data_IF_555469945806
#
_entry.id   IF_555469945806
#
_cell.length_a   1.000
_cell.length_b   1.000
_cell.length_c   1.000
_cell.angle_alpha   90.00
_cell.angle_beta   90.00
_cell.angle_gamma   90.00
#
_symmetry.space_group_name_H-M   'P 1'
#
loop_
_entity.id
_entity.type
_entity.pdbx_description
1 polymer ?
#
# COMPACT_ATOMS: atom_id res chain seq x y z
N UNK A 1 -23.65 51.18 -25.17
CA UNK A 1 -22.12 51.60 -25.80
C UNK A 1 -21.34 51.98 -24.85
N UNK A 2 -21.75 52.66 -23.10
CA UNK A 2 -20.99 53.09 -22.56
C UNK A 2 -20.20 52.29 -21.46
N UNK A 3 -20.63 51.32 -21.18
CA UNK A 3 -19.72 50.56 -20.57
C UNK A 3 -18.57 49.13 -20.57
N UNK A 4 -18.29 49.53 -22.14
CA UNK A 4 -16.92 48.56 -22.26
C UNK A 4 -16.00 49.67 -22.25
N UNK A 5 -15.86 50.94 -22.50
CA UNK A 5 -14.90 51.78 -22.60
C UNK A 5 -14.72 52.24 -21.12
N UNK A 6 -15.75 52.32 -19.88
CA UNK A 6 -15.44 52.53 -18.62
C UNK A 6 -14.59 51.45 -18.23
N UNK A 7 -15.04 50.00 -18.17
CA UNK A 7 -14.13 49.06 -17.97
C UNK A 7 -12.73 48.71 -18.41
N UNK A 8 -12.58 49.25 -19.80
CA UNK A 8 -11.43 48.85 -20.17
C UNK A 8 -10.54 50.06 -19.13
N UNK A 9 -10.90 51.32 -18.69
CA UNK A 9 -9.95 52.46 -18.62
C UNK A 9 -10.29 51.81 -17.01
N UNK A 10 -10.96 51.31 -15.88
CA UNK A 10 -10.80 50.85 -14.67
C UNK A 10 -9.19 49.80 -14.89
N UNK A 11 -9.87 48.41 -16.00
CA UNK A 11 -8.60 47.57 -16.31
C UNK A 11 -7.42 48.25 -15.88
N UNK A 12 -7.01 49.25 -17.15
CA UNK A 12 -6.06 50.15 -17.22
C UNK A 12 -5.59 51.00 -15.78
N UNK A 13 -6.22 51.38 -15.11
CA UNK A 13 -5.82 51.95 -14.00
C UNK A 13 -5.74 51.18 -13.09
N UNK A 14 -6.24 49.97 -12.65
CA UNK A 14 -5.92 49.13 -12.18
C UNK A 14 -4.25 48.08 -12.31
N UNK A 15 -4.31 47.92 -13.46
CA UNK A 15 -2.83 47.01 -13.71
C UNK A 15 -1.66 48.66 -13.95
N UNK A 16 -2.18 49.69 -13.91
CA UNK A 16 -0.98 50.59 -13.31
C UNK A 16 -0.67 50.29 -11.84
N UNK A 17 -1.20 50.59 -11.23
CA UNK A 17 -1.71 50.57 -9.53
C UNK A 17 -0.85 48.98 -9.43
N UNK A 18 -1.17 47.68 -10.18
CA UNK A 18 -0.18 46.74 -9.66
C UNK A 18 1.01 46.78 -10.05
N UNK A 19 1.47 47.41 -11.18
CA UNK A 19 2.47 47.66 -11.57
C UNK A 19 3.64 48.67 -10.35
N UNK A 20 3.05 49.76 -10.20
CA UNK A 20 3.86 50.68 -9.38
C UNK A 20 3.98 49.61 -7.98
N UNK A 21 2.76 49.26 -7.50
CA UNK A 21 3.24 48.33 -6.52
C UNK A 21 4.34 47.44 -6.42
N UNK A 22 4.44 46.46 -7.48
CA UNK A 22 5.13 45.87 -7.89
C UNK A 22 6.47 46.57 -7.70
N UNK A 23 6.87 47.63 -8.12
CA UNK A 23 8.33 48.67 -8.67
C UNK A 23 8.67 48.92 -7.24
N UNK A 24 7.44 49.18 -6.66
CA UNK A 24 7.73 49.56 -5.23
C UNK A 24 8.35 48.55 -3.94
N UNK A 25 8.15 47.34 -4.62
CA UNK A 25 7.96 45.85 -3.84
C UNK A 25 9.73 45.62 -4.39
N UNK A 26 10.14 45.83 -5.35
CA UNK A 26 11.30 45.07 -5.91
C UNK A 26 12.14 46.23 -5.58
N UNK A 27 12.01 47.54 -4.99
CA UNK A 27 12.75 48.91 -5.11
C UNK A 27 13.00 48.28 -3.19
N UNK A 28 12.11 47.97 -2.04
CA UNK A 28 11.83 47.71 -1.41
C UNK A 28 12.73 45.80 -0.50
N UNK A 29 12.52 45.20 -1.73
CA UNK A 29 13.61 44.03 -1.60
C UNK A 29 14.78 44.13 -2.16
N UNK A 30 15.57 45.03 -2.64
CA UNK A 30 16.71 45.19 -2.94
C UNK A 30 17.66 45.75 -1.51
N UNK A 31 16.78 46.61 -1.58
CA UNK A 31 17.21 47.10 -0.02
C UNK A 31 17.40 45.85 1.30
N UNK A 32 16.56 45.12 1.68
CA UNK A 32 16.28 43.86 2.43
C UNK A 32 17.32 43.23 2.21
N UNK A 33 17.72 42.82 1.06
CA UNK A 33 18.77 41.81 0.54
C UNK A 33 19.57 41.95 0.87
N UNK A 34 20.51 43.27 -0.02
CA UNK A 34 21.92 44.11 0.90
C UNK A 34 21.95 43.93 1.94
N UNK A 35 20.90 44.91 2.67
CA UNK A 35 21.26 44.70 4.23
C UNK A 35 21.29 43.75 5.32
N UNK A 36 20.73 42.50 4.31
CA UNK A 36 20.61 41.03 4.99
C UNK A 36 22.23 40.49 4.74
N UNK A 37 22.77 40.54 3.54
CA UNK A 37 24.30 39.97 3.05
C UNK A 37 25.36 40.68 3.90
N UNK A 38 25.26 41.86 4.04
CA UNK A 38 25.80 42.78 5.38
C UNK A 38 25.69 42.16 6.29
N UNK A 39 24.63 41.76 6.97
CA UNK A 39 24.81 41.43 8.56
C UNK A 39 25.55 39.65 8.62
N UNK A 40 24.97 39.22 7.29
CA UNK A 40 25.73 37.89 6.98
C UNK A 40 27.01 37.50 7.19
N UNK A 41 27.18 38.97 6.34
CA UNK A 41 28.89 38.54 6.22
C UNK A 41 29.42 39.03 7.27
N UNK A 42 28.96 39.71 8.33
CA UNK A 42 29.05 39.69 9.68
C UNK A 42 29.15 38.48 10.70
N UNK A 43 28.07 37.96 10.60
CA UNK A 43 27.88 36.76 10.76
C UNK A 43 28.78 35.57 10.57
N UNK A 44 29.06 35.60 9.10
CA UNK A 44 30.14 34.56 8.53
C UNK A 44 31.56 34.82 9.32
N UNK A 45 31.97 36.04 9.69
CA UNK A 45 32.94 35.94 10.57
C UNK A 45 33.22 35.74 11.56
N UNK A 46 32.01 36.09 12.08
CA UNK A 46 32.13 35.82 13.75
C UNK A 46 32.17 34.14 13.40
N UNK A 47 31.23 33.36 12.55
CA UNK A 47 31.31 31.87 12.53
C UNK A 47 32.39 31.33 12.15
N UNK A 48 33.25 32.53 11.42
CA UNK A 48 34.76 31.71 11.30
C UNK A 48 35.67 31.73 12.04
N UNK A 49 35.53 32.14 13.08
CA UNK A 49 36.67 32.65 14.13
C UNK A 49 36.39 31.54 15.25
N UNK A 50 34.72 30.98 15.47
CA UNK A 50 34.26 29.97 16.31
C UNK A 50 34.69 28.56 15.99
N UNK A 51 34.26 28.23 14.46
CA UNK A 51 34.26 26.93 13.76
C UNK A 51 35.27 26.66 12.89
N UNK A 52 35.71 27.49 12.21
CA UNK A 52 37.05 27.60 11.50
C UNK A 52 36.71 27.38 10.09
N UNK A 53 37.54 27.48 9.03
CA UNK A 53 36.96 27.96 7.75
C UNK A 53 36.49 27.07 6.54
N UNK A 54 36.86 25.23 7.02
CA UNK A 54 36.26 24.30 6.54
C UNK A 54 34.81 24.10 6.80
N UNK A 55 34.27 24.27 8.38
CA UNK A 55 32.44 24.90 8.64
C UNK A 55 31.91 25.87 8.15
N UNK A 56 32.29 26.74 7.61
CA UNK A 56 31.71 28.04 7.53
C UNK A 56 31.78 28.19 5.51
N UNK A 57 32.85 27.13 5.33
CA UNK A 57 32.68 27.03 3.59
C UNK A 57 31.10 27.02 2.65
N UNK A 58 30.48 26.42 3.00
CA UNK A 58 28.94 26.04 2.41
C UNK A 58 28.47 27.87 2.70
N UNK A 59 28.58 28.65 3.65
CA UNK A 59 27.80 29.45 4.05
C UNK A 59 29.11 30.69 3.31
N UNK A 60 29.60 31.00 3.18
CA UNK A 60 30.79 31.80 2.21
C UNK A 60 30.37 31.83 1.07
N UNK A 61 30.46 30.15 0.30
CA UNK A 61 30.19 30.33 -1.38
C UNK A 61 28.47 30.56 -1.43
N UNK A 62 27.42 30.43 -0.59
CA UNK A 62 26.09 30.86 -0.77
C UNK A 62 25.75 32.13 -0.72
N UNK A 63 26.84 33.22 -0.03
CA UNK A 63 26.80 34.86 0.46
C UNK A 63 27.34 35.18 -1.02
N UNK A 64 28.88 34.21 -1.72
CA UNK A 64 28.79 35.14 -2.84
C UNK A 64 28.22 34.62 -3.65
N UNK A 65 27.13 33.77 -4.07
CA UNK A 65 26.16 33.59 -4.98
C UNK A 65 25.50 34.73 -5.03
N UNK A 66 24.97 34.71 -3.91
CA UNK A 66 24.28 35.78 -3.34
C UNK A 66 24.50 37.00 -4.01
N UNK A 67 25.52 37.51 -3.92
CA UNK A 67 26.05 38.64 -4.27
C UNK A 67 26.27 38.84 -5.58
N UNK A 68 26.59 37.41 -6.08
CA UNK A 68 26.37 37.77 -7.62
C UNK A 68 24.83 38.10 -8.65
N UNK A 69 24.32 37.65 -8.01
CA UNK A 69 22.49 37.03 -8.41
C UNK A 69 22.52 39.08 -8.08
N UNK A 70 22.63 39.17 -7.07
CA UNK A 70 22.02 40.82 -6.44
C UNK A 70 22.66 41.67 -7.29
N UNK A 71 24.08 41.31 -7.81
CA UNK A 71 24.55 42.30 -9.18
C UNK A 71 23.69 42.16 -10.65
N UNK A 72 22.88 40.90 -10.64
CA UNK A 72 21.78 41.06 -11.62
C UNK A 72 20.35 42.00 -11.18
N UNK A 73 20.01 41.84 -10.15
CA UNK A 73 19.04 42.53 -9.97
C UNK A 73 19.05 44.30 -9.87
N UNK A 74 20.29 44.68 -9.60
CA UNK A 74 21.03 46.35 -9.63
C UNK A 74 20.95 46.76 -11.03
N UNK A 75 21.12 45.64 -11.77
CA UNK A 75 21.54 46.23 -13.17
C UNK A 75 20.10 46.00 -14.01
N UNK A 76 19.34 44.96 -13.40
CA UNK A 76 17.46 45.26 -13.99
C UNK A 76 17.28 46.67 -13.33
N UNK A 77 17.53 46.86 -12.24
CA UNK A 77 17.11 48.16 -11.59
C UNK A 77 17.48 49.09 -12.28
N UNK A 78 18.55 49.38 -12.51
CA UNK A 78 19.27 50.19 -13.41
C UNK A 78 18.48 50.72 -14.52
N UNK A 79 18.43 49.52 -14.97
CA UNK A 79 17.69 49.67 -16.82
C UNK A 79 16.21 49.86 -16.45
N UNK A 80 16.00 50.36 -15.27
CA UNK A 80 14.48 50.47 -15.08
C UNK A 80 14.33 51.89 -15.10
N UNK A 81 15.27 52.55 -15.37
CA UNK A 81 15.65 53.59 -14.85
C UNK A 81 16.29 55.02 -15.53
N UNK A 82 16.54 54.22 -17.16
CA UNK A 82 17.43 54.55 -17.78
C UNK A 82 16.61 55.67 -18.16
N UNK A 83 17.37 56.78 -19.15
CA UNK A 83 16.98 57.45 -20.37
C UNK A 83 15.79 57.33 -21.39
N UNK A 84 16.07 55.52 -21.70
CA UNK A 84 15.16 55.09 -22.88
C UNK A 84 13.92 54.79 -21.66
N UNK A 85 12.88 55.26 -23.00
CA UNK A 85 10.96 54.52 -22.33
C UNK A 85 11.14 53.18 -22.63
N UNK A 86 11.27 52.32 -21.32
CA UNK A 86 10.92 51.38 -21.32
C UNK A 86 9.38 50.73 -22.12
N UNK A 87 8.44 49.82 -22.20
CA UNK A 87 7.48 49.27 -21.95
C UNK A 87 7.08 48.83 -20.89
N UNK A 88 5.35 48.87 -20.29
CA UNK A 88 4.91 48.41 -19.19
C UNK A 88 5.16 47.14 -19.08
N UNK A 89 5.02 46.48 -20.13
CA UNK A 89 5.47 44.71 -19.92
C UNK A 89 6.29 44.48 -20.13
N UNK A 90 7.87 45.05 -20.34
CA UNK A 90 9.20 44.89 -19.52
C UNK A 90 9.33 45.68 -18.15
N UNK A 91 9.18 46.27 -18.02
CA UNK A 91 9.27 47.38 -16.52
C UNK A 91 8.72 46.42 -15.42
N UNK A 92 7.24 45.15 -15.52
CA UNK A 92 6.71 44.22 -14.92
C UNK A 92 7.38 43.19 -14.95
N UNK A 93 8.34 42.97 -15.87
CA UNK A 93 9.04 41.56 -16.26
C UNK A 93 10.28 41.90 -15.30
N UNK A 94 11.06 42.62 -15.56
CA UNK A 94 12.29 43.09 -14.64
C UNK A 94 12.11 43.51 -13.63
N UNK A 95 10.94 43.86 -12.93
CA UNK A 95 10.88 44.32 -11.32
C UNK A 95 10.34 43.12 -10.67
N UNK A 96 9.56 41.95 -11.35
CA UNK A 96 9.32 40.36 -10.89
C UNK A 96 10.92 39.57 -10.91
N UNK A 97 11.33 39.77 -11.85
CA UNK A 97 12.49 39.17 -11.80
C UNK A 97 13.50 39.58 -10.59
N UNK A 98 13.67 41.44 -10.07
CA UNK A 98 13.85 41.82 -9.27
C UNK A 98 13.58 40.85 -7.76
N UNK A 99 12.24 40.97 -7.69
CA UNK A 99 11.52 40.05 -6.71
C UNK A 99 11.98 39.06 -6.22
N UNK A 100 11.75 38.19 -7.39
CA UNK A 100 12.12 36.74 -7.29
C UNK A 100 13.76 36.56 -6.86
N UNK A 101 14.46 37.50 -7.22
CA UNK A 101 16.29 37.40 -6.94
C UNK A 101 16.06 37.29 -5.55
N UNK A 102 15.68 38.13 -5.15
CA UNK A 102 15.80 38.94 -3.60
C UNK A 102 15.28 38.05 -2.59
N UNK A 103 14.44 37.82 -3.00
CA UNK A 103 13.52 36.45 -2.51
C UNK A 103 14.78 35.39 -2.40
N UNK A 104 15.08 34.84 -3.33
CA UNK A 104 16.19 33.49 -3.17
C UNK A 104 16.89 33.49 -2.12
N UNK A 105 17.48 34.72 -2.78
CA UNK A 105 18.36 35.45 -1.60
C UNK A 105 18.49 35.34 -0.36
N UNK A 106 17.24 36.15 0.01
CA UNK A 106 16.93 36.09 1.65
C UNK A 106 16.70 34.65 2.36
N UNK A 107 15.91 33.48 1.33
CA UNK A 107 15.54 32.50 1.56
C UNK A 107 17.11 31.31 1.37
N UNK A 108 17.96 31.56 0.86
CA UNK A 108 19.51 30.51 0.81
C UNK A 108 20.02 31.38 1.93
N UNK A 109 20.19 32.69 2.34
CA UNK A 109 20.76 33.29 3.37
C UNK A 109 20.04 32.02 5.02
N UNK A 110 18.92 32.70 5.05
CA UNK A 110 18.48 32.41 6.28
C UNK A 110 18.59 30.80 6.34
N UNK A 111 18.78 29.65 5.52
CA UNK A 111 18.71 28.31 5.83
C UNK A 111 20.06 28.59 5.88
N UNK A 112 21.37 28.92 5.49
CA UNK A 112 22.67 28.77 5.80
C UNK A 112 23.04 29.28 7.05
N UNK A 113 22.03 30.20 7.53
CA UNK A 113 22.19 31.03 8.87
C UNK A 113 21.53 29.94 9.67
N UNK A 114 20.28 29.53 9.57
CA UNK A 114 20.38 28.39 10.90
C UNK A 114 21.21 27.47 10.62
N UNK A 115 21.85 26.87 9.92
CA UNK A 115 22.81 25.63 9.93
C UNK A 115 23.91 26.21 10.67
N UNK A 116 24.62 27.13 10.18
CA UNK A 116 25.67 28.13 10.89
C UNK A 116 25.54 27.74 12.69
N UNK A 117 23.91 28.74 12.88
CA UNK A 117 24.09 28.82 14.38
C UNK A 117 23.76 27.29 14.88
N UNK A 118 23.72 26.28 14.35
CA UNK A 118 23.22 24.87 15.05
C UNK A 118 24.75 24.54 15.01
N UNK A 119 25.32 24.70 14.26
CA UNK A 119 27.09 24.57 13.98
C UNK A 119 27.73 25.26 15.37
N UNK A 120 27.83 25.73 15.54
CA UNK A 120 27.83 26.93 17.06
C UNK A 120 27.42 26.68 18.34
N UNK A 121 26.28 25.93 18.02
CA UNK A 121 25.70 25.42 19.20
C UNK A 121 26.27 24.27 19.54
N UNK A 122 26.48 23.50 18.90
CA UNK A 122 26.88 22.15 18.95
C UNK A 122 28.49 22.09 19.39
N UNK A 123 28.90 23.28 19.00
CA UNK A 123 30.73 23.01 18.99
C UNK A 123 30.92 24.21 20.45
N UNK A 124 29.39 24.84 21.20
CA UNK A 124 29.88 25.36 22.47
C UNK A 124 29.69 24.39 23.30
N UNK A 125 28.29 23.29 23.16
CA UNK A 125 27.93 22.57 23.88
C UNK A 125 28.90 21.43 23.74
N UNK A 126 29.79 20.91 22.96
CA UNK A 126 30.23 19.57 22.76
C UNK A 126 31.28 19.74 24.04
N UNK A 127 32.24 20.02 24.49
CA UNK A 127 32.74 19.53 26.49
C UNK A 127 31.87 19.54 27.08
N UNK A 128 30.35 19.61 27.45
CA UNK A 128 29.32 18.90 28.11
C UNK A 128 29.04 17.72 27.60
N UNK A 129 28.66 17.47 26.05
CA UNK A 129 28.72 16.22 25.56
C UNK A 129 29.70 15.31 25.78
N UNK A 130 30.85 15.87 25.87
CA UNK A 130 32.28 15.12 26.40
C UNK A 130 32.15 14.50 27.57
N UNK A 131 31.84 15.15 28.64
CA UNK A 131 31.71 15.01 30.29
C UNK A 131 30.41 14.09 30.32
N UNK A 132 29.79 13.91 29.34
CA UNK A 132 28.55 12.90 29.26
C UNK A 132 29.05 11.52 28.51
N UNK A 133 29.66 11.99 27.76
CA UNK A 133 29.98 10.25 27.01
C UNK A 133 30.79 9.84 27.94
N UNK A 134 31.75 10.48 28.41
CA UNK A 134 32.90 9.95 29.44
C UNK A 134 32.35 9.33 31.00
N UNK A 135 31.08 10.00 31.24
CA UNK A 135 30.57 9.34 32.29
C UNK A 135 29.54 8.40 32.32
N UNK A 136 28.98 8.24 31.05
CA UNK A 136 27.89 7.60 30.81
C UNK A 136 29.01 5.87 29.46
N UNK A 137 29.69 6.02 29.48
CA UNK A 137 30.64 5.04 29.07
C UNK A 137 31.44 4.80 30.62
N UNK A 138 31.81 5.11 31.18
CA UNK A 138 32.16 4.58 32.98
C UNK A 138 31.09 4.25 33.58
N UNK A 139 29.96 4.13 33.31
CA UNK A 139 28.71 3.57 33.73
C UNK A 139 28.37 2.31 33.22
N UNK A 140 28.51 2.11 31.92
CA UNK A 140 28.09 1.46 31.28
C UNK A 140 29.35 0.21 31.29
N UNK A 141 30.73 0.67 31.51
CA UNK A 141 31.97 0.09 32.31
C UNK A 141 31.66 -0.85 33.17
N UNK A 142 30.89 -0.44 34.29
CA UNK A 142 30.91 -0.89 35.10
C UNK A 142 29.23 -1.90 35.02
N UNK A 143 28.67 -2.07 34.17
CA UNK A 143 27.28 -2.63 34.14
C UNK A 143 28.11 -4.30 32.97
N UNK A 144 29.26 -3.85 32.45
CA UNK A 144 29.80 -5.19 31.74
C UNK A 144 29.67 -6.49 32.44
N UNK A 145 30.73 -6.44 33.64
CA UNK A 145 30.49 -7.63 34.11
C UNK A 145 29.02 -8.38 34.78
N UNK A 146 28.19 -7.36 35.12
CA UNK A 146 26.82 -7.84 35.51
C UNK A 146 26.17 -8.43 34.65
N UNK A 147 26.37 -7.91 33.04
CA UNK A 147 25.85 -8.26 31.87
C UNK A 147 26.45 -9.72 31.62
N UNK A 148 27.80 -10.00 31.50
CA UNK A 148 28.20 -11.53 31.50
C UNK A 148 28.44 -12.09 32.34
N UNK A 149 27.75 -12.30 32.97
CA UNK A 149 26.83 -12.87 34.68
C UNK A 149 25.62 -13.29 34.25
N UNK A 150 25.08 -12.21 34.19
CA UNK A 150 23.52 -12.86 33.51
C UNK A 150 23.62 -13.71 32.08
N UNK A 151 24.25 -13.48 30.60
CA UNK A 151 24.58 -14.02 29.70
C UNK A 151 25.08 -15.40 30.17
N UNK A 152 26.02 -15.50 31.30
CA UNK A 152 26.46 -17.26 31.51
C UNK A 152 25.19 -18.17 32.13
N UNK A 153 24.61 -17.08 32.96
CA UNK A 153 23.40 -17.77 33.87
C UNK A 153 22.17 -18.38 33.24
N UNK A 154 22.04 -17.40 31.92
CA UNK A 154 20.78 -17.88 31.07
C UNK A 154 21.24 -18.37 30.12
N UNK A 155 22.39 -18.88 29.66
CA UNK A 155 22.80 -19.62 28.82
C UNK A 155 22.84 -21.41 29.69
N UNK A 156 22.57 -21.46 30.82
CA UNK A 156 22.20 -22.64 31.49
C UNK A 156 20.95 -23.35 31.55
N UNK A 157 19.92 -22.24 31.22
CA UNK A 157 18.61 -22.51 31.02
C UNK A 157 18.18 -22.75 29.25
N UNK A 158 18.79 -21.43 28.78
CA UNK A 158 18.34 -21.40 26.96
C UNK A 158 19.40 -22.07 25.96
N UNK A 159 18.77 -21.84 25.52
CA UNK A 159 19.79 -22.97 24.55
C UNK A 159 20.29 -22.11 23.81
N UNK A 160 21.68 -22.12 22.98
CA UNK A 160 22.31 -21.23 21.94
C UNK A 160 21.46 -20.84 21.02
N UNK A 161 20.21 -21.03 20.33
CA UNK A 161 19.87 -20.35 19.19
C UNK A 161 18.61 -19.70 19.94
N UNK A 162 18.42 -19.68 20.83
CA UNK A 162 17.65 -18.54 21.97
C UNK A 162 18.44 -17.51 22.56
N UNK A 163 19.56 -17.67 22.81
CA UNK A 163 20.79 -16.70 23.15
C UNK A 163 21.23 -16.31 21.99
N UNK A 164 21.64 -16.36 21.18
CA UNK A 164 21.92 -15.76 19.81
C UNK A 164 22.14 -14.38 19.91
N UNK A 165 21.12 -13.57 19.94
CA UNK A 165 21.03 -12.38 20.11
C UNK A 165 21.71 -11.51 21.45
N UNK A 166 21.61 -12.14 22.71
CA UNK A 166 22.38 -11.79 23.24
C UNK A 166 23.98 -11.86 24.03
N UNK A 167 23.89 -13.68 22.88
CA UNK A 167 25.36 -13.93 23.80
C UNK A 167 26.52 -13.14 23.66
N UNK A 168 26.61 -12.49 22.85
CA UNK A 168 27.78 -11.24 22.51
C UNK A 168 27.58 -10.13 23.05
N UNK A 169 26.60 -10.10 23.73
CA UNK A 169 26.28 -8.21 23.52
C UNK A 169 27.47 -7.57 25.06
N UNK A 170 27.52 -8.28 25.71
CA UNK A 170 28.61 -7.93 26.76
C UNK A 170 29.94 -7.57 26.28
N UNK A 171 30.55 -8.66 25.57
CA UNK A 171 31.47 -8.03 24.85
C UNK A 171 31.97 -6.86 24.48
N UNK A 172 30.60 -7.11 22.80
CA UNK A 172 30.24 -5.27 22.34
C UNK A 172 30.33 -4.46 22.86
N UNK A 173 29.18 -4.38 24.20
CA UNK A 173 29.17 -3.57 24.44
C UNK A 173 30.80 -3.12 25.38
N UNK A 174 31.71 -3.39 25.53
CA UNK A 174 32.50 -3.45 26.23
C UNK A 174 33.72 -3.15 24.99
N UNK A 175 33.58 -3.22 23.89
CA UNK A 175 34.21 -2.61 23.03
C UNK A 175 34.18 -1.55 22.04
N UNK A 176 32.69 -1.32 22.58
CA UNK A 176 31.84 -0.06 22.31
C UNK A 176 32.24 1.02 23.39
N UNK A 177 32.30 0.77 24.18
CA UNK A 177 32.86 1.83 25.26
C UNK A 177 33.83 2.41 25.24
N UNK A 178 35.02 1.08 24.82
CA UNK A 178 36.70 1.29 24.54
C UNK A 178 36.48 2.41 23.11
N UNK A 179 35.71 2.25 22.23
CA UNK A 179 35.61 2.51 21.32
C UNK A 179 35.07 4.59 21.62
N UNK A 180 33.93 4.41 22.42
CA UNK A 180 33.34 5.84 23.00
C UNK A 180 34.81 6.63 23.79
N UNK A 181 35.36 6.18 24.52
CA UNK A 181 36.10 6.86 25.51
C UNK A 181 37.75 6.96 24.61
N UNK A 182 37.96 6.60 23.32
CA UNK A 182 38.32 6.64 21.99
C UNK A 182 38.64 8.16 21.41
N UNK A 183 36.71 8.09 21.10
CA UNK A 183 36.52 8.77 20.19
C UNK A 183 36.37 10.31 21.03
N UNK A 184 35.85 10.51 22.24
CA UNK A 184 36.09 11.16 23.26
C UNK A 184 37.13 12.19 23.05
N UNK A 185 38.52 11.34 23.03
CA UNK A 185 39.82 11.72 22.79
C UNK A 185 40.23 11.98 21.75
N UNK A 186 39.73 11.35 20.69
CA UNK A 186 40.12 12.05 19.34
C UNK A 186 39.27 13.26 19.23
N UNK A 187 38.26 14.08 19.86
CA UNK A 187 37.55 15.27 19.98
C UNK A 187 38.62 16.32 20.22
N UNK A 188 39.27 15.99 21.70
CA UNK A 188 39.77 16.65 22.28
C UNK A 188 40.76 17.42 21.53
N UNK A 189 41.60 15.98 20.68
CA UNK A 189 43.24 16.33 19.85
C UNK A 189 42.90 17.17 18.70
N UNK A 190 41.37 17.26 18.44
CA UNK A 190 41.08 17.88 17.24
C UNK A 190 40.64 18.97 16.62
N UNK A 191 39.98 19.26 18.25
CA UNK A 191 39.70 20.76 19.09
C UNK A 191 40.94 21.66 19.45
N UNK A 192 41.71 21.04 19.83
CA UNK A 192 42.85 21.13 20.20
C UNK A 192 44.16 22.27 18.94
N UNK A 193 43.46 21.56 17.72
CA UNK A 193 44.41 21.44 16.36
C UNK A 193 43.42 22.50 15.56
N UNK A 194 42.14 22.60 15.88
CA UNK A 194 41.46 23.94 15.45
C UNK A 194 40.46 22.87 14.04
N UNK A 195 40.44 21.78 14.46
CA UNK A 195 39.44 20.83 13.45
C UNK A 195 38.81 20.53 13.66
N UNK A 196 37.89 21.65 13.81
CA UNK A 196 36.36 21.39 14.28
C UNK A 196 35.12 20.72 13.85
N UNK A 197 35.31 20.49 12.72
CA UNK A 197 34.42 19.02 11.37
C UNK A 197 34.80 17.88 12.22
N UNK A 198 36.36 17.48 12.42
CA UNK A 198 36.80 16.22 12.52
C UNK A 198 36.30 16.19 14.19
N UNK A 199 36.65 16.76 14.81
CA UNK A 199 36.28 16.87 16.26
C UNK A 199 34.89 16.71 16.41
N UNK A 200 33.65 17.40 15.90
CA UNK A 200 32.53 16.85 15.85
C UNK A 200 32.05 15.52 15.36
N UNK A 201 32.11 15.54 14.68
CA UNK A 201 32.41 14.15 14.19
C UNK A 201 32.71 12.77 14.69
N UNK A 202 33.70 13.16 15.73
CA UNK A 202 34.61 11.60 16.77
C UNK A 202 33.79 12.04 18.09
N UNK A 203 32.78 13.34 18.00
CA UNK A 203 32.04 13.30 19.10
C UNK A 203 30.73 12.71 18.95
N UNK A 204 29.92 12.20 17.46
CA UNK A 204 29.27 11.93 17.15
C UNK A 204 29.22 10.31 17.17
N UNK A 205 30.13 10.03 16.91
CA UNK A 205 30.51 8.64 16.70
C UNK A 205 30.68 8.23 18.63
N UNK A 206 31.19 9.09 18.94
CA UNK A 206 31.40 8.42 20.31
C UNK A 206 30.02 8.33 21.35
N UNK A 207 29.26 9.01 21.05
CA UNK A 207 27.85 9.61 21.20
C UNK A 207 27.00 8.52 20.92
N UNK A 208 26.94 7.86 19.73
CA UNK A 208 26.34 6.78 19.14
C UNK A 208 27.36 5.63 19.65
N UNK A 209 28.04 5.12 19.74
CA UNK A 209 28.76 4.68 20.59
C UNK A 209 28.17 4.11 22.02
N UNK A 210 28.50 4.88 22.64
CA UNK A 210 27.88 4.86 24.03
C UNK A 210 25.99 4.46 24.31
N UNK A 211 24.93 4.56 23.02
CA UNK A 211 23.80 4.46 22.87
C UNK A 211 23.62 3.35 23.01
N UNK A 212 24.23 2.84 21.71
CA UNK A 212 24.39 1.28 21.33
C UNK A 212 24.71 -0.03 22.40
N UNK A 213 26.27 0.83 23.22
CA UNK A 213 26.79 -0.01 24.27
C UNK A 213 25.21 -0.10 25.28
N UNK A 214 24.99 0.89 25.69
CA UNK A 214 23.24 0.75 26.21
C UNK A 214 22.34 -0.23 26.07
N UNK A 215 21.80 -0.43 24.75
CA UNK A 215 20.89 -0.93 23.95
C UNK A 215 21.51 -2.35 24.16
N UNK A 216 22.82 -2.11 24.10
CA UNK A 216 23.07 -3.84 23.95
C UNK A 216 22.79 -4.71 25.54
N UNK A 217 23.23 -3.84 26.53
CA UNK A 217 23.17 -4.30 28.17
C UNK A 217 21.65 -3.98 28.60
N UNK A 218 20.81 -3.20 27.95
CA UNK A 218 19.75 -3.02 28.12
C UNK A 218 18.39 -4.55 28.01
N UNK A 219 19.38 -5.07 26.51
CA UNK A 219 18.95 -6.07 25.70
C UNK A 219 18.78 -7.44 26.49
N UNK A 220 20.05 -7.58 26.90
CA UNK A 220 20.52 -8.71 28.34
C UNK A 220 19.65 -8.60 29.25
N UNK A 221 19.33 -7.30 30.03
CA UNK A 221 18.85 -7.23 31.37
C UNK A 221 16.98 -7.65 31.23
N UNK A 222 17.13 -7.49 29.88
CA UNK A 222 15.49 -7.78 29.61
C UNK A 222 14.96 -8.62 28.99
N UNK A 223 16.00 -9.76 28.69
CA UNK A 223 15.98 -11.06 28.31
C UNK A 223 15.13 -11.78 28.68
N UNK A 224 15.18 -12.34 29.98
CA UNK A 224 14.82 -12.86 30.92
C UNK A 224 13.41 -12.97 31.17
N UNK A 225 12.84 -11.81 31.17
CA UNK A 225 11.47 -11.05 31.05
C UNK A 225 10.96 -11.59 30.24
N UNK A 226 11.64 -11.52 28.56
CA UNK A 226 10.72 -11.42 27.30
C UNK A 226 10.91 -12.99 27.32
N UNK A 227 11.55 -14.14 28.00
CA UNK A 227 11.73 -15.27 27.81
C UNK A 227 10.92 -16.44 28.40
N UNK A 228 10.51 -15.22 29.70
CA UNK A 228 9.44 -15.63 30.50
C UNK A 228 7.78 -15.56 30.30
N UNK A 229 7.76 -14.75 29.19
CA UNK A 229 6.90 -13.81 28.55
C UNK A 229 6.38 -15.17 27.69
N UNK A 230 7.00 -15.07 27.29
CA UNK A 230 7.47 -16.53 25.68
C UNK A 230 7.23 -17.72 25.94
N UNK A 231 7.67 -18.34 27.31
CA UNK A 231 7.43 -19.67 28.06
C UNK A 231 5.80 -19.74 28.42
N UNK A 232 5.39 -18.76 28.78
CA UNK A 232 3.84 -18.68 29.86
C UNK A 232 2.86 -18.62 27.92
N UNK A 233 3.51 -18.01 27.40
CA UNK A 233 2.16 -18.26 26.13
C UNK A 233 2.70 -19.14 25.19
N UNK A 234 3.61 -20.12 25.31
CA UNK A 234 3.91 -21.15 24.90
C UNK A 234 2.87 -22.02 25.09
N UNK A 235 2.96 -21.92 26.81
CA UNK A 235 2.08 -23.14 27.69
C UNK A 235 0.36 -22.98 26.94
N UNK A 236 0.25 -21.82 26.81
CA UNK A 236 -1.53 -21.64 26.50
C UNK A 236 -1.57 -22.15 25.04
N UNK A 237 -0.89 -21.55 24.28
CA UNK A 237 -1.03 -22.05 22.73
C UNK A 237 -0.78 -23.91 22.78
N UNK A 238 -0.16 -24.74 23.44
CA UNK A 238 -0.25 -25.73 23.60
C UNK A 238 -1.16 -26.53 23.81
N UNK A 239 -1.82 -25.80 24.96
CA UNK A 239 -3.11 -26.54 25.27
C UNK A 239 -3.95 -26.14 23.93
N UNK A 240 -4.12 -24.58 23.24
CA UNK A 240 -4.73 -24.75 22.62
C UNK A 240 -4.75 -25.55 21.44
N UNK A 241 -3.15 -25.54 20.92
CA UNK A 241 -3.30 -26.71 19.94
C UNK A 241 -4.09 -28.33 20.02
N UNK A 242 -3.20 -28.26 21.54
CA UNK A 242 -4.01 -29.66 21.30
C UNK A 242 -5.92 -29.89 21.78
N UNK A 243 -6.05 -28.98 22.37
CA UNK A 243 -7.54 -28.61 21.84
C UNK A 243 -8.28 -28.85 19.80
N UNK A 244 -7.53 -28.15 19.65
CA UNK A 244 -7.88 -27.76 18.15
C UNK A 244 -8.00 -29.37 17.55
N UNK A 245 -6.04 -29.80 17.73
CA UNK A 245 -6.18 -31.56 17.73
C UNK A 245 -7.19 -32.24 17.85
N UNK A 246 -7.86 -32.39 19.12
CA UNK A 246 -8.60 -32.89 19.20
C UNK A 246 -10.28 -32.69 19.24
N UNK A 247 -10.74 -31.07 18.53
CA UNK A 247 -11.55 -30.82 17.46
C UNK A 247 -11.19 -31.31 16.42
N UNK A 248 -10.74 -31.76 15.85
CA UNK A 248 -10.16 -31.99 14.30
C UNK A 248 -11.35 -33.18 13.44
N UNK A 249 -12.00 -33.96 14.40
CA UNK A 249 -12.73 -34.99 14.34
C UNK A 249 -13.50 -34.38 13.40
N UNK A 250 -14.44 -33.28 13.96
CA UNK A 250 -15.72 -32.49 13.57
C UNK A 250 -15.16 -31.29 12.34
N UNK A 251 -14.14 -30.98 12.05
CA UNK A 251 -13.86 -30.96 10.97
C UNK A 251 -13.73 -31.16 9.55
N UNK A 252 -14.47 -30.69 8.50
CA UNK A 252 -14.15 -31.07 6.83
C UNK A 252 -12.78 -31.57 6.72
N UNK A 253 -13.47 -32.90 6.45
CA UNK A 253 -12.27 -33.52 5.96
C UNK A 253 -11.53 -33.41 4.87
N UNK A 254 -10.62 -32.54 4.81
CA UNK A 254 -9.23 -32.43 3.41
C UNK A 254 -7.97 -32.75 3.34
N UNK A 255 -6.94 -33.16 2.15
CA UNK A 255 -5.79 -33.36 2.63
C UNK A 255 -5.26 -32.63 3.30
N UNK A 256 -5.37 -31.58 2.95
CA UNK A 256 -4.88 -30.00 3.24
C UNK A 256 -4.57 -29.77 4.53
N UNK A 257 -5.90 -30.22 5.51
CA UNK A 257 -6.74 -30.12 7.05
C UNK A 257 -5.45 -31.43 7.44
N UNK A 258 -5.85 -32.43 7.14
CA UNK A 258 -4.33 -33.91 7.27
C UNK A 258 -3.39 -33.47 7.24
N UNK A 259 -2.53 -32.78 6.19
CA UNK A 259 -1.24 -32.42 6.01
C UNK A 259 -1.18 -31.09 7.60
N UNK A 260 -1.49 -30.09 7.69
CA UNK A 260 -1.76 -28.95 8.24
C UNK A 260 -1.94 -29.79 10.08
N UNK A 261 -2.62 -30.67 10.04
CA UNK A 261 -2.41 -31.27 11.52
C UNK A 261 -1.47 -31.76 11.85
N UNK A 262 -0.20 -32.84 10.76
CA UNK A 262 0.85 -33.21 10.84
C UNK A 262 1.83 -32.86 11.38
N UNK A 263 1.61 -31.56 10.85
CA UNK A 263 2.33 -30.61 10.97
C UNK A 263 2.35 -29.65 12.31
N UNK A 264 1.39 -29.41 12.76
CA UNK A 264 1.22 -29.23 13.75
C UNK A 264 1.58 -30.48 15.02
N UNK A 265 1.28 -31.50 14.96
CA UNK A 265 1.86 -32.51 15.67
C UNK A 265 3.34 -32.67 15.48
N UNK A 266 3.69 -32.37 14.87
CA UNK A 266 5.37 -32.49 14.72
C UNK A 266 5.81 -31.38 15.42
N UNK A 267 5.00 -30.06 15.23
CA UNK A 267 6.00 -29.09 16.14
C UNK A 267 5.63 -29.29 17.43
N UNK A 268 4.93 -29.60 18.39
CA UNK A 268 3.84 -30.54 19.50
C UNK A 268 5.40 -31.50 19.81
N UNK A 269 5.66 -32.07 18.86
CA UNK A 269 6.79 -33.26 19.13
C UNK A 269 8.20 -32.63 19.24
N UNK A 270 8.30 -31.80 18.72
CA UNK A 270 9.76 -31.36 18.77
C UNK A 270 9.87 -30.09 20.01
N UNK A 271 9.10 -30.11 20.96
CA UNK A 271 9.12 -29.42 21.74
C UNK A 271 10.33 -29.80 22.62
N UNK A 272 11.25 -28.78 22.97
CA UNK A 272 12.10 -29.28 24.05
C UNK A 272 11.83 -29.92 25.50
N UNK A 273 12.18 -31.16 25.72
CA UNK A 273 11.91 -32.31 27.00
C UNK A 273 11.97 -31.47 28.47
N UNK A 274 11.41 -31.11 29.41
CA UNK A 274 10.88 -30.65 30.57
C UNK A 274 12.52 -30.55 31.34
N UNK A 275 13.28 -29.82 31.48
CA UNK A 275 15.07 -29.63 31.82
C UNK A 275 15.80 -29.67 31.15
N UNK A 276 15.93 -29.75 29.47
CA UNK A 276 16.38 -29.59 28.94
C UNK A 276 16.71 -28.19 28.67
N UNK A 277 17.41 -27.54 27.94
CA UNK A 277 18.10 -25.70 27.38
C UNK A 277 17.07 -25.28 25.78
N UNK A 278 15.82 -24.48 26.33
CA UNK A 278 14.85 -24.80 25.84
C UNK A 278 15.07 -23.55 24.69
N UNK A 279 14.34 -23.02 23.40
CA UNK A 279 14.40 -22.07 23.02
C UNK A 279 12.99 -21.65 22.86
N UNK A 280 12.14 -20.80 23.45
CA UNK A 280 10.99 -20.52 23.77
C UNK A 280 10.25 -19.66 22.74
N UNK A 281 11.50 -18.57 22.20
CA UNK A 281 11.06 -17.90 20.87
C UNK A 281 11.09 -18.83 19.63
N UNK A 282 11.71 -19.60 19.81
CA UNK A 282 11.60 -20.55 18.29
C UNK A 282 10.67 -21.61 18.18
N UNK A 283 10.51 -22.19 19.36
CA UNK A 283 9.41 -22.86 19.71
C UNK A 283 7.70 -22.14 19.16
N UNK A 284 8.04 -20.93 20.09
CA UNK A 284 6.45 -20.19 20.27
C UNK A 284 6.30 -20.06 18.64
N UNK A 285 7.39 -19.32 17.82
CA UNK A 285 7.43 -19.09 16.34
C UNK A 285 6.59 -20.27 15.68
N UNK A 286 7.29 -21.51 15.37
CA UNK A 286 6.96 -22.97 15.29
C UNK A 286 5.56 -23.52 15.24
N UNK A 287 5.15 -23.14 16.60
CA UNK A 287 3.84 -23.61 16.78
C UNK A 287 2.81 -22.67 16.31
N UNK A 288 2.84 -21.01 16.58
CA UNK A 288 1.78 -20.10 15.77
C UNK A 288 2.19 -20.54 14.24
N UNK A 289 2.60 -20.67 13.90
CA UNK A 289 2.92 -21.03 12.01
C UNK A 289 2.39 -22.19 11.87
N UNK A 290 2.36 -23.30 12.81
CA UNK A 290 1.11 -24.51 12.75
C UNK A 290 -0.04 -24.41 12.75
N UNK A 291 -0.26 -23.45 13.97
CA UNK A 291 -1.76 -22.84 14.54
C UNK A 291 -2.50 -22.50 12.90
N UNK A 292 -1.59 -21.42 12.86
CA UNK A 292 -2.25 -20.55 11.58
C UNK A 292 -2.83 -21.45 10.20
N UNK A 293 -1.30 -21.87 9.69
CA UNK A 293 -1.83 -23.53 8.69
C UNK A 293 -2.91 -23.94 8.95
N UNK A 294 -3.16 -24.93 9.96
CA UNK A 294 -4.12 -25.71 10.56
C UNK A 294 -5.61 -24.51 10.42
N UNK A 295 -5.46 -23.23 11.09
CA UNK A 295 -6.92 -22.75 11.07
C UNK A 295 -7.14 -22.42 9.31
N UNK A 296 -6.17 -21.84 8.47
CA UNK A 296 -6.32 -21.52 7.16
C UNK A 296 -6.86 -22.83 6.73
N UNK A 297 -6.21 -23.94 6.66
CA UNK A 297 -7.16 -25.40 5.76
C UNK A 297 -8.21 -25.35 6.26
N UNK A 298 -8.59 -25.46 7.89
CA UNK A 298 -9.37 -25.54 8.25
C UNK A 298 -10.75 -24.44 7.51
N UNK A 299 -10.64 -23.27 7.59
CA UNK A 299 -11.32 -22.37 7.02
C UNK A 299 -11.54 -22.60 5.35
N UNK A 300 -11.09 -23.16 4.55
CA UNK A 300 -10.31 -23.32 3.27
C UNK A 300 -11.69 -24.58 2.83
N UNK A 301 -11.43 -25.35 4.36
CA UNK A 301 -12.39 -27.08 4.00
C UNK A 301 -13.59 -26.48 4.08
N UNK A 302 -14.07 -26.04 5.04
CA UNK A 302 -15.10 -25.31 5.62
C UNK A 302 -16.36 -24.58 4.56
N UNK A 303 -15.19 -23.53 3.93
CA UNK A 303 -15.70 -22.87 2.56
C UNK A 303 -15.87 -23.64 1.10
N UNK A 304 -15.57 -24.90 1.37
CA UNK A 304 -15.35 -26.31 0.49
C UNK A 304 -16.72 -26.73 0.72
N UNK A 305 -17.11 -26.99 1.79
CA UNK A 305 -18.16 -27.86 2.36
C UNK A 305 -19.19 -27.07 1.72
N UNK A 306 -19.65 -25.76 2.73
CA UNK A 306 -20.43 -25.01 1.72
C UNK A 306 -20.77 -24.65 0.64
N UNK A 307 -19.54 -24.58 -0.43
CA UNK A 307 -19.64 -23.91 -1.68
C UNK A 307 -19.11 -25.65 -2.28
N UNK A 308 -19.77 -26.88 -2.50
CA UNK A 308 -19.35 -27.68 -3.32
C UNK A 308 -19.43 -27.45 -4.89
N UNK A 309 -18.11 -28.16 -5.40
CA UNK A 309 -17.79 -27.73 -6.64
C UNK A 309 -18.63 -28.30 -7.65
N UNK A 310 -19.44 -27.76 -8.99
CA UNK A 310 -20.64 -28.62 -9.64
C UNK A 310 -19.80 -30.19 -9.62
N UNK A 311 -20.14 -31.24 -9.96
CA UNK A 311 -19.37 -32.25 -10.54
C UNK A 311 -19.58 -32.59 -12.05
N UNK A 312 -18.32 -33.48 -11.89
CA UNK A 312 -18.29 -33.47 -13.79
C UNK A 312 -19.49 -33.70 -14.51
N UNK A 313 -20.18 -34.84 -14.06
CA UNK A 313 -22.12 -35.25 -14.50
C UNK A 313 -22.28 -34.08 -14.60
N UNK A 314 -22.77 -33.10 -13.63
CA UNK A 314 -23.40 -31.73 -13.56
C UNK A 314 -22.75 -30.70 -14.62
N UNK A 315 -21.75 -30.56 -14.89
CA UNK A 315 -20.96 -29.66 -16.26
C UNK A 315 -21.39 -30.58 -17.70
N UNK A 316 -21.49 -31.94 -17.90
CA UNK A 316 -21.52 -32.79 -18.57
C UNK A 316 -23.02 -32.69 -18.94
N UNK A 317 -24.30 -33.09 -17.92
CA UNK A 317 -25.27 -32.58 -18.47
C UNK A 317 -25.84 -31.69 -18.99
N UNK A 318 -25.28 -30.53 -18.47
CA UNK A 318 -25.59 -29.08 -19.06
C UNK A 318 -25.30 -28.97 -20.46
N UNK A 319 -23.60 -29.34 -20.76
CA UNK A 319 -22.94 -29.12 -22.24
C UNK A 319 -23.81 -29.91 -22.92
N UNK A 320 -24.17 -31.32 -22.58
CA UNK A 320 -25.45 -31.88 -23.64
C UNK A 320 -26.47 -31.15 -23.82
N UNK A 321 -27.04 -30.87 -22.42
CA UNK A 321 -28.11 -29.54 -23.00
C UNK A 321 -27.80 -28.57 -23.72
N UNK A 322 -26.69 -27.44 -23.38
CA UNK A 322 -26.12 -26.98 -24.45
C UNK A 322 -26.13 -27.54 -25.88
N UNK A 323 -25.77 -28.68 -26.03
CA UNK A 323 -25.18 -29.34 -27.29
C UNK A 323 -26.49 -29.38 -27.99
N UNK A 324 -27.68 -29.82 -27.92
CA UNK A 324 -29.23 -30.17 -28.04
C UNK A 324 -29.56 -28.77 -28.64
N UNK A 325 -29.63 -27.50 -27.55
CA UNK A 325 -30.06 -26.41 -28.45
C UNK A 325 -29.37 -25.74 -29.25
N UNK A 326 -27.97 -25.58 -29.33
CA UNK A 326 -27.35 -25.29 -30.56
C UNK A 326 -27.53 -26.45 -31.37
N UNK A 327 -27.69 -27.16 -31.77
CA UNK A 327 -28.52 -28.41 -32.14
C UNK A 327 -29.68 -27.82 -32.88
N UNK A 328 -30.61 -27.23 -32.61
CA UNK A 328 -31.70 -26.82 -33.00
C UNK A 328 -32.14 -25.86 -33.52
N UNK A 329 -31.29 -24.92 -32.70
CA UNK A 329 -30.88 -23.44 -33.27
C UNK A 329 -30.23 -23.52 -34.95
N UNK A 330 -28.58 -23.92 -34.59
CA UNK A 330 -28.42 -24.74 -36.23
C UNK A 330 -29.49 -24.59 -37.14
N UNK A 331 -30.18 -26.17 -37.12
CA UNK A 331 -31.06 -26.50 -38.03
C UNK A 331 -31.73 -25.14 -38.38
N UNK A 332 -32.60 -24.75 -36.85
CA UNK A 332 -33.43 -23.77 -37.79
C UNK A 332 -33.25 -23.06 -38.84
N UNK A 333 -31.92 -22.16 -38.35
CA UNK A 333 -31.28 -20.99 -39.04
C UNK A 333 -30.52 -21.35 -40.28
N UNK A 334 -30.37 -22.44 -40.48
CA UNK A 334 -29.93 -23.48 -41.72
C UNK A 334 -31.05 -23.70 -42.59
N UNK A 335 -32.18 -24.18 -42.16
CA UNK A 335 -33.66 -24.16 -43.02
C UNK A 335 -33.69 -23.35 -43.85
N UNK A 336 -33.60 -22.33 -42.80
CA UNK A 336 -34.29 -20.44 -43.11
C UNK A 336 -33.84 -19.47 -43.54
N UNK A 337 -32.52 -19.58 -43.74
CA UNK A 337 -31.79 -18.96 -44.38
C UNK A 337 -31.71 -17.33 -45.09
N UNK A 338 -32.70 -17.39 -45.96
CA UNK A 338 -33.39 -16.63 -46.06
C UNK A 338 -34.47 -15.24 -45.85
N UNK A 339 -35.12 -16.06 -44.76
CA UNK A 339 -36.13 -15.35 -43.75
C UNK A 339 -35.16 -14.71 -42.40
N UNK A 340 -34.22 -15.32 -41.62
CA UNK A 340 -33.48 -15.25 -40.63
C UNK A 340 -32.48 -13.95 -41.11
N UNK A 341 -32.29 -13.29 -39.40
CA UNK A 341 -32.26 -12.22 -39.25
C UNK A 341 -30.66 -11.98 -39.34
N UNK A 342 -30.24 -10.79 -38.65
CA UNK A 342 -28.51 -10.86 -38.05
C UNK A 342 -28.26 -10.89 -36.54
N UNK A 343 -29.66 -10.74 -36.04
CA UNK A 343 -29.41 -10.72 -34.67
C UNK A 343 -29.36 -12.30 -34.22
N UNK A 344 -30.09 -13.77 -34.52
CA UNK A 344 -30.59 -14.64 -34.54
C UNK A 344 -29.04 -15.47 -34.60
N UNK A 345 -28.69 -15.21 -35.96
CA UNK A 345 -27.11 -15.19 -36.48
C UNK A 345 -25.94 -15.16 -35.68
N UNK A 346 -25.89 -14.20 -35.06
CA UNK A 346 -25.31 -13.63 -34.11
C UNK A 346 -25.16 -14.21 -32.59
N UNK A 347 -25.90 -14.34 -32.20
CA UNK A 347 -26.18 -15.03 -31.23
C UNK A 347 -25.76 -16.34 -30.79
N UNK A 348 -26.49 -17.28 -31.91
CA UNK A 348 -25.76 -18.71 -32.69
C UNK A 348 -24.39 -18.51 -32.74
N UNK A 349 -23.43 -17.75 -33.11
CA UNK A 349 -22.10 -17.89 -33.70
C UNK A 349 -21.39 -17.27 -32.33
N UNK A 350 -21.79 -17.22 -31.19
CA UNK A 350 -21.45 -16.68 -30.00
C UNK A 350 -21.48 -17.29 -28.98
N UNK A 351 -22.59 -18.28 -29.13
CA UNK A 351 -22.89 -19.77 -28.30
C UNK A 351 -21.83 -20.85 -28.67
N UNK A 352 -21.50 -20.75 -30.39
CA UNK A 352 -20.42 -21.82 -30.91
C UNK A 352 -19.51 -21.61 -30.58
N UNK A 353 -18.74 -20.24 -30.41
CA UNK A 353 -17.79 -19.94 -29.98
C UNK A 353 -17.48 -20.56 -28.25
N UNK A 354 -18.36 -19.25 -27.33
CA UNK A 354 -18.07 -20.08 -26.17
C UNK A 354 -17.98 -21.48 -25.60
N UNK A 355 -18.73 -22.57 -26.71
CA UNK A 355 -18.89 -23.72 -26.75
C UNK A 355 -17.25 -25.03 -26.83
N UNK A 356 -16.66 -24.12 -27.69
CA UNK A 356 -15.22 -24.31 -27.67
C UNK A 356 -14.72 -24.44 -26.85
N UNK A 357 -14.53 -23.75 -25.49
CA UNK A 357 -13.69 -23.51 -24.74
C UNK A 357 -14.13 -23.98 -23.40
N UNK A 358 -15.68 -24.88 -23.48
CA UNK A 358 -15.98 -25.89 -22.08
C UNK A 358 -14.93 -26.71 -22.28
N UNK A 359 -14.41 -27.92 -22.46
CA UNK A 359 -13.98 -29.37 -22.38
C UNK A 359 -12.70 -28.89 -21.45
N UNK A 360 -12.13 -27.84 -22.36
CA UNK A 360 -10.78 -27.54 -21.52
C UNK A 360 -10.77 -27.07 -19.88
N UNK A 361 -11.99 -26.72 -19.35
CA UNK A 361 -12.25 -26.68 -18.00
C UNK A 361 -12.86 -27.38 -17.24
N UNK A 362 -13.14 -28.33 -18.06
CA UNK A 362 -13.89 -29.69 -17.01
C UNK A 362 -12.99 -30.40 -16.09
N UNK A 363 -11.57 -30.64 -16.49
CA UNK A 363 -10.59 -31.58 -16.05
C UNK A 363 -10.06 -31.26 -14.45
N UNK A 364 -9.68 -29.21 -14.13
CA UNK A 364 -9.43 -29.30 -13.16
C UNK A 364 -10.70 -28.69 -12.62
N UNK A 365 -10.24 -29.05 -11.07
CA UNK A 365 -11.32 -28.48 -10.31
C UNK A 365 -11.84 -26.94 -9.71
N UNK A 366 -10.33 -26.43 -9.95
CA UNK A 366 -10.86 -24.98 -10.29
C UNK A 366 -11.34 -24.24 -11.14
N UNK A 367 -11.76 -24.90 -12.46
CA UNK A 367 -12.16 -24.43 -12.95
C UNK A 367 -13.88 -24.49 -13.51
N UNK A 368 -14.57 -25.67 -12.79
CA UNK A 368 -15.59 -26.26 -12.87
C UNK A 368 -16.58 -25.90 -12.70
N UNK A 369 -16.39 -24.64 -12.23
CA UNK A 369 -17.86 -23.82 -11.82
C UNK A 369 -17.55 -23.14 -13.12
N UNK A 370 -16.79 -22.31 -13.61
CA UNK A 370 -16.53 -21.85 -14.96
C UNK A 370 -17.07 -22.52 -16.32
N UNK A 371 -17.18 -23.82 -16.29
CA UNK A 371 -17.22 -24.74 -16.96
C UNK A 371 -19.24 -24.95 -17.18
N UNK A 372 -19.33 -25.25 -16.05
CA UNK A 372 -20.56 -25.37 -16.04
C UNK A 372 -21.40 -23.78 -15.98
N UNK A 373 -21.10 -22.55 -15.74
CA UNK A 373 -21.74 -21.00 -15.95
C UNK A 373 -21.59 -20.99 -17.25
N UNK A 374 -20.42 -21.09 -17.82
CA UNK A 374 -20.35 -21.00 -19.38
C UNK A 374 -21.11 -22.26 -20.56
N UNK A 375 -21.64 -23.58 -19.81
CA UNK A 375 -22.42 -24.66 -20.47
C UNK A 375 -23.85 -23.83 -20.62
N UNK A 376 -24.10 -23.03 -19.44
CA UNK A 376 -25.36 -22.63 -19.45
C UNK A 376 -25.40 -21.39 -20.23
N UNK A 377 -24.49 -20.58 -19.86
CA UNK A 377 -24.81 -19.20 -20.73
C UNK A 377 -24.40 -20.38 -22.52
N UNK A 378 -23.99 -20.84 -23.37
CA UNK A 378 -23.86 -21.44 -24.15
C UNK A 378 -26.13 -21.99 -24.61
N UNK A 379 -26.37 -22.35 -23.65
CA UNK A 379 -27.53 -23.12 -23.91
C UNK A 379 -28.86 -22.11 -23.85
N UNK A 380 -28.39 -20.78 -22.62
CA UNK A 380 -29.13 -19.31 -23.29
C UNK A 380 -28.97 -18.79 -24.44
N UNK A 381 -28.22 -18.85 -25.05
CA UNK A 381 -27.78 -18.05 -26.31
C UNK A 381 -27.90 -18.36 -27.09
N UNK A 382 -27.88 -20.21 -27.26
CA UNK A 382 -29.06 -20.96 -28.21
C UNK A 382 -30.07 -20.98 -28.54
N UNK A 383 -30.67 -21.00 -27.28
CA UNK A 383 -32.63 -20.54 -26.91
C UNK A 383 -32.72 -18.76 -27.61
N UNK A 384 -31.78 -18.12 -27.62
CA UNK A 384 -32.31 -16.49 -27.56
C UNK A 384 -32.18 -16.74 -29.39
N UNK A 385 -30.96 -17.29 -30.01
CA UNK A 385 -30.67 -17.42 -31.11
C UNK A 385 -31.98 -17.89 -31.62
N UNK A 386 -32.75 -19.52 -31.14
CA UNK A 386 -33.82 -19.71 -31.88
C UNK A 386 -35.17 -19.18 -31.36
N UNK A 387 -35.35 -18.42 -30.43
CA UNK A 387 -36.62 -17.62 -30.22
C UNK A 387 -36.62 -16.26 -31.52
N UNK A 388 -35.14 -15.56 -31.54
CA UNK A 388 -35.54 -14.61 -32.73
C UNK A 388 -35.43 -15.74 -34.23
N UNK A 389 -34.77 -16.63 -34.39
CA UNK A 389 -34.96 -17.06 -35.98
C UNK A 389 -36.26 -17.72 -35.74
N UNK A 390 -37.17 -17.83 -34.81
CA UNK A 390 -38.88 -18.27 -34.86
C UNK A 390 -39.41 -16.99 -35.09
N UNK A 391 -39.10 -15.86 -34.75
CA UNK A 391 -39.89 -14.32 -34.72
C UNK A 391 -39.41 -13.83 -36.74
N UNK A 392 -38.13 -14.26 -36.61
CA UNK A 392 -38.15 -13.75 -38.28
C UNK A 392 -38.97 -14.74 -39.39
N UNK A 393 -39.33 -15.96 -38.95
CA UNK A 393 -39.83 -16.44 -39.42
C UNK A 393 -41.18 -16.32 -40.14
N UNK A 394 -42.06 -16.17 -38.07
CA UNK A 394 -43.26 -15.95 -38.63
C UNK A 394 -43.71 -14.62 -38.89
N UNK A 395 -42.67 -13.64 -38.99
CA UNK A 395 -42.43 -12.20 -39.27
C UNK A 395 -42.16 -12.13 -41.12
N UNK A 396 -41.97 -13.12 -41.44
CA UNK A 396 -42.16 -12.89 -42.95
C UNK A 396 -42.95 -14.28 -43.50
N UNK A 397 -43.73 -14.76 -42.96
CA UNK A 397 -45.31 -15.74 -43.45
C UNK A 397 -45.67 -14.48 -43.83
N UNK A 398 -46.34 -14.20 -45.35
CA UNK A 398 -47.55 -13.20 -45.65
C UNK A 398 -48.79 -13.51 -44.54
N UNK A 399 -49.33 -12.27 -44.43
CA UNK A 399 -50.82 -12.74 -43.90
C UNK A 399 -51.57 -13.12 -44.82
N UNK A 400 -51.51 -14.24 -44.41
CA UNK A 400 -53.10 -15.14 -45.55
C UNK A 400 -54.28 -14.48 -44.79
N UNK A 401 -54.57 -13.14 -44.90
CA UNK A 401 -56.22 -12.83 -45.02
C UNK A 401 -56.13 -13.30 -46.35
N UNK A 402 -57.25 -14.55 -46.16
CA UNK A 402 -58.34 -14.90 -47.59
C UNK A 402 -59.34 -14.37 -47.31
N UNK A 403 -60.17 -13.26 -47.57
CA UNK A 403 -61.85 -13.08 -46.99
C UNK A 403 -62.47 -14.05 -47.87
N UNK A 404 -63.91 -14.25 -47.42
CA UNK A 404 -64.79 -14.95 -48.20
C UNK A 404 -65.98 -15.48 -47.70
N UNK A 405 -67.02 -14.36 -47.05
CA UNK A 405 -68.64 -14.61 -47.02
C UNK A 405 -69.20 -15.21 -46.43
N UNK A 406 -70.33 -14.90 -45.70
CA UNK A 406 -71.61 -15.58 -45.06
C UNK A 406 -71.99 -14.52 -43.65
N UNK A 407 -73.18 -13.70 -44.22
CA UNK A 407 -73.82 -13.06 -43.09
C UNK A 407 -75.16 -14.05 -43.09
N UNK A 408 -75.61 -13.50 -41.66
CA UNK A 408 -76.97 -13.96 -41.05
C UNK A 408 -77.08 -15.24 -40.36
N UNK A 409 -76.96 -14.65 -39.14
CA UNK A 409 -78.29 -15.44 -38.26
C UNK A 409 -78.22 -16.26 -36.81
N UNK A 410 -78.49 -15.54 -36.19
CA UNK A 410 -79.41 -15.73 -35.16
C UNK A 410 -78.61 -16.65 -33.44
N UNK A 411 -78.87 -16.40 -32.90
CA UNK A 411 -78.67 -17.77 -31.18
C UNK A 411 -77.68 -17.69 -30.68
N UNK A 412 -77.29 -17.06 -29.53
CA UNK A 412 -78.84 -17.41 -28.03
C UNK A 412 -78.14 -18.22 -27.06
N UNK A 413 -78.00 -17.15 -25.65
CA UNK A 413 -77.72 -17.73 -24.76
C UNK A 413 -76.90 -19.02 -23.66
N UNK A 414 -76.34 -18.60 -22.89
CA UNK A 414 -76.75 -19.17 -21.50
C UNK A 414 -75.73 -20.67 -21.35
N UNK A 415 -74.85 -20.10 -20.66
CA UNK A 415 -75.00 -20.98 -19.25
C UNK A 415 -74.44 -22.36 -18.90
N UNK A 416 -73.25 -22.06 -18.23
CA UNK A 416 -73.14 -22.97 -16.99
C UNK A 416 -72.69 -24.92 -16.69
N UNK A 417 -72.00 -25.46 -16.10
CA UNK A 417 -71.98 -26.44 -15.66
C UNK A 417 -70.95 -27.78 -16.29
N UNK A 418 -69.80 -27.82 -16.16
CA UNK A 418 -69.77 -28.61 -15.01
C UNK A 418 -69.25 -30.06 -15.12
N UNK A 419 -68.32 -30.63 -15.05
CA UNK A 419 -67.88 -32.06 -14.86
C UNK A 419 -67.33 -32.85 -16.30
N UNK A 420 -66.54 -33.20 -16.52
CA UNK A 420 -65.41 -33.85 -15.38
C UNK A 420 -64.80 -34.77 -15.66
N UNK A 421 -63.55 -35.02 -15.78
CA UNK A 421 -62.65 -36.81 -16.34
C UNK A 421 -62.93 -37.25 -17.72
N UNK A 422 -61.60 -37.01 -18.68
CA UNK A 422 -60.25 -37.15 -18.00
C UNK A 422 -58.81 -37.87 -19.49
N UNK A 423 -58.05 -37.23 -19.13
CA UNK A 423 -57.12 -38.03 -20.15
C UNK A 423 -56.35 -37.69 -21.21
N UNK A 424 -54.89 -36.55 -21.19
CA UNK A 424 -54.06 -36.61 -21.82
C UNK A 424 -53.79 -35.85 -22.80
N UNK A 425 -52.79 -35.02 -23.05
CA UNK A 425 -51.85 -34.92 -22.91
C UNK A 425 -51.41 -33.20 -23.29
N UNK A 426 -50.87 -32.41 -22.09
CA UNK A 426 -49.30 -32.62 -21.65
C UNK A 426 -48.65 -31.80 -21.74
N UNK A 427 -48.66 -30.58 -22.20
CA UNK A 427 -48.96 -29.51 -21.25
C UNK A 427 -47.42 -29.89 -20.29
N UNK A 428 -46.58 -28.05 -20.36
CA UNK A 428 -46.33 -27.33 -19.51
C UNK A 428 -44.83 -27.24 -19.22
N UNK A 429 -44.01 -26.33 -18.67
CA UNK A 429 -43.92 -25.25 -18.70
C UNK A 429 -44.02 -24.62 -16.80
N UNK A 430 -43.20 -24.14 -16.36
CA UNK A 430 -42.65 -23.48 -15.27
C UNK A 430 -41.73 -24.23 -14.07
N UNK A 431 -41.14 -23.66 -13.34
CA UNK A 431 -41.44 -22.65 -12.41
C UNK A 431 -39.94 -21.54 -12.04
N UNK A 432 -40.11 -20.65 -11.83
CA UNK A 432 -39.00 -19.92 -11.07
C UNK A 432 -39.80 -19.54 -9.42
N UNK A 433 -38.71 -19.87 -8.75
CA UNK A 433 -38.84 -19.03 -7.15
C UNK A 433 -38.54 -20.22 -5.81
N UNK A 434 -37.49 -19.43 -5.46
CA UNK A 434 -37.59 -19.82 -4.04
C UNK A 434 -35.84 -20.20 -3.88
N UNK A 435 -34.63 -19.18 -3.01
CA UNK A 435 -35.23 -17.95 -1.59
C UNK A 435 -34.29 -17.13 -1.63
N UNK A 436 -34.57 -15.97 -1.15
CA UNK A 436 -33.52 -15.41 -0.28
C UNK A 436 -35.01 -14.59 0.82
N UNK A 437 -33.81 -14.90 2.12
CA UNK A 437 -34.21 -13.87 3.41
C UNK A 437 -35.37 -13.94 4.11
N UNK A 438 -34.74 -15.09 5.47
CA UNK A 438 -35.49 -14.64 6.49
C UNK A 438 -34.93 -14.87 7.38
N UNK A 439 -34.64 -13.47 8.49
CA UNK A 439 -34.14 -13.13 9.49
C UNK A 439 -33.79 -14.04 10.98
N UNK A 440 -32.64 -13.93 11.90
CA UNK A 440 -33.12 -13.04 13.27
C UNK A 440 -34.19 -13.71 13.84
N UNK A 441 -33.66 -15.04 14.93
CA UNK A 441 -33.86 -14.82 16.17
C UNK A 441 -33.56 -16.02 16.93
N UNK A 442 -33.04 -16.75 17.72
CA UNK A 442 -32.02 -17.45 18.37
C UNK A 442 -30.82 -18.65 17.72
#
# INVERSE_FOLDING_TARGET
>A
MAGFWGRRKREQEELQAQDADLARRAEQAIVAADERIRTSADELAFASAELGDDMTADFRAALDAVRTHMGEAFQLHQLNHDEIPDTAEELRTRNARIVQLCQWAEDLIDEKSAAIADAVNRVRNAPQVVARVRADAAALEARVPQAQSSIDRLATRYSDAAMQRIAKSAEEAAQLVVFANHGADVFERRRDAGRNQEAVLALETATEATRRAASLLDAVDDFEIEALRAESTLAEVVADSRNDLAALPSAPGSPAVSAAAAALQQALNALAPAGSRTDPFGELTRLRAANTALDAAIAAARYRAEHPLPTIEAVQHALDDADRQLGIARGLVEGHRGWIGADARTRLAEAERLRVDVPSLIPAEETREQALSTARRVAQLAAEALQLAQHDIDRSRPDQGWGGGGGNGWGGGGGRGSGGGDIVSGVLGGLVIGGLLGDIFD
#
